data_IF_320637573228
#
_entry.id   IF_320637573228
#
_cell.length_a   1.000
_cell.length_b   1.000
_cell.length_c   1.000
_cell.angle_alpha   90.00
_cell.angle_beta   90.00
_cell.angle_gamma   90.00
#
_symmetry.space_group_name_H-M   'P 1'
#
loop_
_entity.id
_entity.type
_entity.pdbx_description
1 polymer ?
#
# COMPACT_ATOMS: atom_id res chain seq x y z
N UNK A 1 18.40 -12.82 -11.62
CA UNK A 1 17.14 -12.08 -11.27
C UNK A 1 16.85 -10.31 -10.78
N UNK A 2 16.41 -9.90 -11.63
CA UNK A 2 16.07 -8.23 -11.41
C UNK A 2 15.56 -7.95 -10.15
N UNK A 3 16.24 -6.92 -9.51
CA UNK A 3 16.07 -6.76 -7.87
C UNK A 3 14.47 -6.02 -8.32
N UNK A 4 13.41 -5.88 -8.23
CA UNK A 4 12.29 -5.56 -8.24
C UNK A 4 12.32 -5.04 -6.90
N UNK A 5 12.43 -3.24 -6.40
CA UNK A 5 11.74 -2.26 -5.41
C UNK A 5 10.61 -2.17 -5.85
N UNK A 6 10.13 -1.71 -4.60
CA UNK A 6 8.92 -0.67 -4.63
C UNK A 6 9.13 0.61 -5.22
N UNK A 7 8.50 1.53 -5.84
CA UNK A 7 8.57 2.31 -6.09
C UNK A 7 8.27 3.59 -5.26
N UNK A 8 8.49 4.90 -4.77
CA UNK A 8 8.47 5.76 -3.70
C UNK A 8 7.27 6.25 -4.36
N UNK A 9 5.99 7.02 -3.26
CA UNK A 9 5.21 7.74 -3.44
C UNK A 9 4.88 8.62 -2.49
N UNK A 10 5.31 9.79 -2.86
CA UNK A 10 5.14 11.28 -1.80
C UNK A 10 3.70 11.15 -1.71
N UNK A 11 2.97 10.53 -0.40
CA UNK A 11 1.76 10.66 0.10
C UNK A 11 1.02 11.76 0.38
N UNK A 12 1.66 12.50 1.17
CA UNK A 12 1.54 13.69 1.71
C UNK A 12 0.60 14.58 0.55
N UNK A 13 1.44 14.86 -0.46
CA UNK A 13 0.98 15.64 -2.00
C UNK A 13 -0.25 15.11 -1.86
N UNK A 14 -0.98 13.85 -2.29
CA UNK A 14 -2.27 13.48 -1.91
C UNK A 14 -3.62 14.46 -1.57
N UNK A 15 -4.41 14.81 -2.38
CA UNK A 15 -5.60 14.82 -1.32
C UNK A 15 -5.86 13.88 -0.54
N UNK A 16 -7.16 14.04 0.19
CA UNK A 16 -7.61 12.87 1.13
C UNK A 16 -8.62 11.27 0.38
N UNK A 17 -9.45 12.66 -0.76
CA UNK A 17 -10.10 11.81 -1.55
C UNK A 17 -8.88 10.89 -2.66
N UNK A 18 -7.49 11.45 -3.51
CA UNK A 18 -6.91 10.72 -3.51
C UNK A 18 -6.33 9.71 -3.14
N UNK A 19 -5.72 10.07 -1.69
CA UNK A 19 -5.24 9.01 -0.82
C UNK A 19 -6.43 7.74 -0.65
N UNK A 20 -7.68 8.29 -0.07
CA UNK A 20 -8.19 7.08 -0.19
C UNK A 20 -8.32 6.11 -1.26
N UNK A 21 -8.35 6.42 -2.35
CA UNK A 21 -8.74 6.14 -3.80
C UNK A 21 -7.54 5.06 -3.85
N UNK A 22 -6.50 5.89 -3.87
CA UNK A 22 -5.23 5.42 -3.93
C UNK A 22 -4.71 4.08 -2.70
N UNK A 23 -5.10 3.94 -1.47
CA UNK A 23 -5.77 2.97 -0.46
C UNK A 23 -6.22 1.91 -0.69
N UNK A 24 -7.25 2.16 -1.02
CA UNK A 24 -8.13 1.29 -1.51
C UNK A 24 -7.77 0.37 -2.89
N UNK A 25 -7.28 0.87 -3.81
CA UNK A 25 -6.31 -0.06 -4.85
C UNK A 25 -5.43 -1.16 -4.22
N UNK A 26 -4.06 -0.54 -3.23
CA UNK A 26 -3.30 -1.08 -2.76
C UNK A 26 -4.48 -2.46 -1.53
N UNK A 27 -5.06 -1.82 -1.32
CA UNK A 27 -5.95 -3.07 0.02
C UNK A 27 -6.62 -4.36 -1.23
N UNK A 28 -6.72 -4.06 -2.44
CA UNK A 28 -7.40 -4.58 -3.84
C UNK A 28 -6.39 -5.45 -4.62
N UNK A 29 -4.94 -5.31 -4.15
CA UNK A 29 -3.72 -5.76 -4.82
C UNK A 29 -3.19 -6.81 -3.82
N UNK A 30 -3.01 -6.85 -2.37
CA UNK A 30 -3.35 -7.93 -2.04
C UNK A 30 -3.46 -9.12 -1.78
N UNK A 31 -3.29 -10.54 -2.36
CA UNK A 31 -3.66 -11.65 -2.52
C UNK A 31 -4.35 -12.39 -0.91
N UNK A 32 -3.45 -12.36 0.28
CA UNK A 32 -3.44 -12.77 0.98
C UNK A 32 -2.48 -12.25 2.02
N UNK A 33 -2.48 -11.60 3.20
CA UNK A 33 -1.53 -11.18 4.17
C UNK A 33 -0.23 -12.30 4.24
N UNK A 34 -0.56 -13.85 3.95
CA UNK A 34 0.23 -14.51 4.64
C UNK A 34 1.35 -14.86 3.17
N UNK A 35 0.78 -14.69 1.54
CA UNK A 35 1.33 -14.81 0.57
C UNK A 35 2.21 -14.10 0.75
N UNK A 36 2.28 -12.64 0.84
CA UNK A 36 2.82 -11.17 1.21
C UNK A 36 4.21 -11.85 2.50
N UNK A 37 3.59 -12.54 3.17
CA UNK A 37 4.26 -12.45 4.59
C UNK A 37 4.09 -11.27 5.52
N UNK A 38 3.33 -10.25 5.73
CA UNK A 38 2.39 -9.06 6.15
C UNK A 38 1.77 -9.89 7.15
N UNK A 39 1.73 -9.05 8.80
CA UNK A 39 0.97 -9.38 9.29
C UNK A 39 -0.88 -9.53 9.11
N UNK A 40 -1.10 -10.40 9.42
CA UNK A 40 -2.56 -10.02 9.02
C UNK A 40 -3.61 -8.73 10.38
N UNK A 41 -3.28 -8.41 11.25
CA UNK A 41 -3.14 -7.54 12.04
C UNK A 41 -3.17 -6.21 11.16
N UNK A 42 -2.00 -5.42 10.48
CA UNK A 42 -1.65 -5.16 10.15
C UNK A 42 -2.56 -4.63 8.28
N UNK A 43 -2.53 -5.70 7.56
CA UNK A 43 -4.13 -5.90 6.94
C UNK A 43 -5.60 -5.67 7.06
N UNK A 44 -5.84 -5.76 8.37
CA UNK A 44 -7.26 -5.51 8.77
C UNK A 44 -7.70 -4.11 9.10
N UNK A 45 -6.39 -4.19 10.16
CA UNK A 45 -6.11 -2.48 10.48
C UNK A 45 -6.23 -1.77 9.17
N UNK A 46 -5.44 -1.51 8.35
CA UNK A 46 -5.65 -0.74 6.93
C UNK A 46 -6.73 -0.83 6.30
N UNK A 47 -7.59 -1.99 6.10
CA UNK A 47 -8.97 -1.83 5.85
C UNK A 47 -9.74 -1.24 6.80
N UNK A 48 -9.88 -1.57 8.03
CA UNK A 48 -10.56 -0.53 8.67
C UNK A 48 -10.80 0.54 8.59
N UNK A 49 -9.13 1.13 8.56
CA UNK A 49 -8.74 2.52 8.65
C UNK A 49 -9.61 3.41 6.97
N UNK A 50 -9.51 2.62 5.98
CA UNK A 50 -9.72 3.03 4.87
C UNK A 50 -11.67 3.03 5.09
N UNK A 51 -12.16 2.26 5.53
CA UNK A 51 -13.63 2.46 6.09
C UNK A 51 -13.89 3.73 6.67
N UNK A 52 -12.93 4.08 8.01
CA UNK A 52 -13.35 4.98 8.74
C UNK A 52 -12.84 6.52 7.76
N UNK A 53 -11.73 6.31 6.91
CA UNK A 53 -11.66 7.48 6.55
C UNK A 53 -12.87 8.03 5.31
N UNK A 54 -13.55 7.01 4.23
CA UNK A 54 -14.75 6.97 3.46
C UNK A 54 -15.77 8.16 4.96
N UNK A 55 -15.70 7.77 5.97
CA UNK A 55 -17.10 8.27 6.64
C UNK A 55 -16.86 9.56 8.00
N UNK A 56 -15.39 10.10 7.65
CA UNK A 56 -15.09 11.38 8.61
C UNK A 56 -14.57 12.57 7.51
N UNK A 57 -15.10 13.91 7.99
CA UNK A 57 -14.41 14.49 7.26
C UNK A 57 -13.00 15.36 7.68
N UNK A 58 -12.02 15.14 8.82
CA UNK A 58 -11.07 15.07 9.51
C UNK A 58 -10.56 13.98 9.29
N UNK A 59 -9.14 13.61 8.57
CA UNK A 59 -9.03 12.21 8.54
C UNK A 59 -7.42 12.22 9.00
N UNK A 60 -7.17 13.37 9.47
CA UNK A 60 -5.31 13.71 9.78
C UNK A 60 -5.11 12.49 10.28
N UNK A 61 -5.11 12.03 11.58
CA UNK A 61 -4.79 10.90 12.01
C UNK A 61 -4.78 9.46 11.88
N UNK A 62 -5.85 9.39 11.02
CA UNK A 62 -6.18 8.02 10.37
C UNK A 62 -5.42 7.79 8.89
N UNK A 63 -4.97 8.99 8.80
CA UNK A 63 -4.04 9.27 7.46
C UNK A 63 -2.45 8.79 7.99
N UNK A 64 -1.88 9.31 8.98
CA UNK A 64 -0.80 8.86 9.59
C UNK A 64 -1.10 7.56 9.96
N UNK A 65 -1.98 6.64 10.50
CA UNK A 65 -1.70 5.75 10.82
C UNK A 65 -2.04 4.55 9.79
N UNK A 66 -2.40 5.06 8.40
CA UNK A 66 -2.69 4.05 7.37
C UNK A 66 -1.24 4.65 6.28
N UNK A 67 -0.70 5.75 6.88
CA UNK A 67 0.88 5.69 6.52
C UNK A 67 1.83 4.84 6.99
N UNK A 68 2.11 4.58 8.15
CA UNK A 68 2.55 3.85 8.95
C UNK A 68 2.09 2.15 8.83
N UNK A 69 0.83 2.04 7.96
CA UNK A 69 0.48 0.55 8.00
C UNK A 69 0.66 0.39 6.04
N UNK A 70 0.64 1.43 5.35
CA UNK A 70 1.24 1.39 4.27
C UNK A 70 2.64 1.38 4.06
N UNK A 71 3.84 1.97 5.12
CA UNK A 71 4.77 1.44 4.93
C UNK A 71 5.50 0.43 6.06
N UNK A 72 4.68 -0.29 6.27
CA UNK A 72 4.83 -1.81 6.83
C UNK A 72 4.85 -3.13 5.66
N UNK A 73 3.51 -2.40 5.32
CA UNK A 73 3.72 -3.61 4.25
C UNK A 73 4.58 -3.72 3.02
N UNK A 74 5.00 -2.60 2.54
CA UNK A 74 6.13 -2.33 1.73
C UNK A 74 7.11 -2.61 2.36
N UNK A 75 8.03 -2.39 3.30
CA UNK A 75 8.90 -2.72 4.16
C UNK A 75 8.97 -4.45 3.95
N UNK A 76 7.79 -4.81 4.62
CA UNK A 76 7.54 -6.50 4.37
C UNK A 76 8.18 -6.93 3.29
N UNK A 77 7.26 -6.68 2.31
CA UNK A 77 7.23 -6.98 1.08
C UNK A 77 8.56 -6.66 0.24
N UNK A 78 9.07 -5.57 0.36
CA UNK A 78 10.50 -5.51 -0.10
C UNK A 78 11.88 -6.58 0.32
N UNK A 79 11.50 -6.38 1.56
CA UNK A 79 12.51 -7.41 2.47
C UNK A 79 12.06 -8.98 2.04
N UNK A 80 11.30 -9.48 1.91
CA UNK A 80 10.79 -11.00 1.23
C UNK A 80 10.84 -10.62 -0.07
N UNK A 81 11.11 -9.70 -0.87
CA UNK A 81 11.48 -10.20 -1.95
C UNK A 81 12.99 -10.05 -2.48
N UNK A 82 13.86 -10.05 -1.67
CA UNK A 82 15.08 -10.62 -1.78
C UNK A 82 14.93 -11.74 -0.40
N UNK A 83 14.65 -12.12 0.80
CA UNK A 83 14.61 -13.23 1.84
C UNK A 83 14.50 -14.49 0.88
N UNK A 84 13.12 -14.60 0.60
CA UNK A 84 12.08 -15.34 0.07
C UNK A 84 11.51 -15.08 -0.93
N UNK A 85 11.55 -14.93 -2.24
CA UNK A 85 10.87 -14.50 -3.82
C UNK A 85 9.84 -15.22 -3.84
N UNK A 86 8.68 -14.97 -4.48
CA UNK A 86 7.34 -15.48 -4.54
C UNK A 86 7.20 -15.03 -6.00
N UNK A 87 6.19 -15.58 -6.61
CA UNK A 87 5.50 -14.90 -7.59
C UNK A 87 4.37 -13.79 -7.41
N UNK A 88 3.86 -14.28 -5.96
CA UNK A 88 3.00 -13.20 -5.70
C UNK A 88 3.46 -11.68 -4.83
N UNK A 89 4.56 -11.88 -4.71
CA UNK A 89 5.49 -11.06 -4.38
C UNK A 89 5.62 -10.18 -5.76
N UNK A 90 6.39 -11.19 -6.45
CA UNK A 90 6.67 -10.27 -7.61
C UNK A 90 5.68 -9.56 -8.55
N UNK A 91 4.46 -9.90 -8.47
CA UNK A 91 3.10 -9.59 -9.25
C UNK A 91 2.53 -8.44 -8.23
N UNK A 92 2.48 -8.30 -6.82
CA UNK A 92 1.98 -7.50 -5.99
C UNK A 92 3.13 -5.94 -6.44
N UNK A 93 4.49 -6.09 -6.35
CA UNK A 93 5.63 -4.81 -6.69
C UNK A 93 5.05 -4.80 -8.30
N UNK A 94 5.07 -5.38 -8.96
CA UNK A 94 4.99 -5.18 -10.20
C UNK A 94 3.55 -4.16 -10.53
N UNK A 95 2.29 -5.19 -9.84
CA UNK A 95 1.05 -3.95 -9.62
C UNK A 95 0.82 -2.70 -8.46
N UNK A 96 1.49 -2.81 -7.87
CA UNK A 96 2.23 -1.49 -6.59
C UNK A 96 2.82 -0.74 -7.69
N UNK A 97 3.72 -0.78 -8.05
CA UNK A 97 4.39 0.33 -9.15
C UNK A 97 3.39 0.96 -9.84
N UNK A 98 2.87 0.03 -10.79
CA UNK A 98 2.01 0.36 -12.11
C UNK A 98 1.07 1.27 -11.17
N UNK A 99 0.48 1.53 -10.36
CA UNK A 99 -0.50 1.71 -9.21
C UNK A 99 0.14 2.84 -8.76
N UNK A 100 1.08 3.24 -8.56
CA UNK A 100 2.30 4.55 -8.02
C UNK A 100 2.79 5.41 -9.36
N UNK A 101 2.94 4.56 -10.59
CA UNK A 101 3.52 5.29 -11.24
C UNK A 101 1.91 6.22 -12.21
N UNK A 102 0.94 5.63 -11.88
CA UNK A 102 -0.77 5.62 -12.47
C UNK A 102 -1.12 7.28 -11.88
N UNK A 103 -0.53 7.04 -9.99
CA UNK A 103 -1.26 8.00 -9.08
C UNK A 103 -0.29 9.22 -9.60
N UNK A 104 0.81 9.06 -9.44
CA UNK A 104 1.89 10.34 -9.74
C UNK A 104 1.71 11.50 -11.22
N UNK A 105 1.02 10.17 -12.24
CA UNK A 105 0.62 11.38 -13.44
C UNK A 105 -0.70 11.96 -13.31
N UNK A 106 -1.57 10.78 -12.57
CA UNK A 106 -2.87 11.97 -12.51
C UNK A 106 -2.78 13.36 -11.40
N UNK A 107 -2.04 13.26 -10.53
CA UNK A 107 -2.10 14.45 -9.82
C UNK A 107 -0.31 15.73 -10.10
N UNK A 108 -0.11 15.22 -11.31
CA UNK A 108 1.05 16.39 -11.82
C UNK A 108 0.10 17.18 -12.76
#
# INVERSE_FOLDING_TARGET
>A
MVKTRIHYLVLDQLSNTEYLCFAQQVAGLIPSPKALHIAESVVVGYNANIVKMADIYDCTAIRVEMDDQYEDITATVDAFSILQPSQEITDFISRLNKLVERTRKANR
#
